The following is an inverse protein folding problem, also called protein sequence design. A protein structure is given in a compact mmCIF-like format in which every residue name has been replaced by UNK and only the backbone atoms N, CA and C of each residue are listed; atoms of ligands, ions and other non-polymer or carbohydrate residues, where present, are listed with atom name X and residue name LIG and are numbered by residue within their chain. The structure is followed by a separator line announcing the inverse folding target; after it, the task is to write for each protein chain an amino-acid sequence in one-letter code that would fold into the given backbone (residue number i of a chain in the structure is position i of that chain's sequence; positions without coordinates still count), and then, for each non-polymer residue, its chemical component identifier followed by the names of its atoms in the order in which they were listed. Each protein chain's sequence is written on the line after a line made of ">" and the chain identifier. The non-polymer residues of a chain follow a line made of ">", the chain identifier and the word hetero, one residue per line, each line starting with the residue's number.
data_IF_197831532597
#
_entry.id   IF_197831532597
#
_cell.length_a   1.000
_cell.length_b   1.000
_cell.length_c   1.000
_cell.angle_alpha   90.00
_cell.angle_beta   90.00
_cell.angle_gamma   90.00
#
_symmetry.space_group_name_H-M   'P 1'
#
loop_
_entity.id
_entity.type
_entity.pdbx_description
1 polymer ?
#
# COMPACT_ATOMS: atom_id res chain seq x y z
N UNK A 1 8.69 -3.50 -6.61
CA UNK A 1 8.26 -2.45 -5.25
C UNK A 1 9.31 -1.96 -4.65
N UNK A 2 10.36 -2.31 -3.63
CA UNK A 2 11.19 -2.67 -3.16
C UNK A 2 12.34 -1.67 -3.44
N UNK A 3 13.01 -1.88 -4.51
CA UNK A 3 14.45 -1.50 -5.14
C UNK A 3 15.58 -2.31 -4.45
N UNK A 4 15.04 -3.37 -4.31
CA UNK A 4 16.03 -4.54 -3.41
C UNK A 4 16.18 -4.09 -2.42
N UNK A 5 15.36 -2.68 -1.33
CA UNK A 5 15.46 -2.59 -0.21
C UNK A 5 14.65 -3.39 1.04
N UNK A 6 13.93 -4.34 0.23
CA UNK A 6 13.32 -5.52 1.49
C UNK A 6 13.86 -7.04 0.88
N UNK A 7 14.12 -7.40 1.46
CA UNK A 7 14.78 -8.95 1.48
C UNK A 7 13.51 -9.85 2.69
N UNK A 8 12.55 -10.53 2.41
CA UNK A 8 12.00 -11.43 2.67
C UNK A 8 12.26 -12.33 3.33
N UNK A 9 13.43 -12.68 3.95
CA UNK A 9 13.44 -14.74 4.63
C UNK A 9 12.58 -15.10 5.35
N UNK A 10 12.02 -15.99 4.51
CA UNK A 10 10.60 -17.08 4.94
C UNK A 10 11.56 -18.50 5.57
N UNK A 11 11.18 -18.48 6.73
CA UNK A 11 11.43 -19.50 7.13
C UNK A 11 10.11 -20.95 7.24
N UNK A 12 9.67 -21.13 6.49
CA UNK A 12 8.67 -21.41 5.98
C UNK A 12 8.66 -23.43 6.41
N UNK A 13 7.85 -23.54 7.19
CA UNK A 13 7.41 -25.00 7.47
C UNK A 13 6.20 -25.52 6.81
N UNK A 14 6.86 -26.26 5.58
CA UNK A 14 5.96 -26.73 4.79
C UNK A 14 6.32 -28.62 4.49
N UNK A 15 7.18 -29.17 5.51
CA UNK A 15 6.67 -30.01 5.51
C UNK A 15 5.54 -31.00 6.00
N UNK A 16 4.89 -30.27 6.65
CA UNK A 16 3.31 -30.75 7.35
C UNK A 16 2.77 -29.08 7.70
N UNK A 17 1.06 -29.35 7.93
CA UNK A 17 0.46 -28.73 8.48
C UNK A 17 0.22 -29.01 10.22
N UNK A 18 0.27 -27.93 11.21
CA UNK A 18 -0.20 -28.31 12.74
C UNK A 18 -1.72 -28.13 12.70
N UNK A 19 -2.75 -29.25 13.44
CA UNK A 19 -3.95 -29.14 13.50
C UNK A 19 -4.12 -28.21 14.86
N UNK A 20 -4.82 -27.15 14.09
CA UNK A 20 -5.42 -26.27 15.21
C UNK A 20 -6.26 -26.70 16.46
N UNK A 21 -6.32 -26.41 17.65
CA UNK A 21 -6.73 -27.04 18.76
C UNK A 21 -8.86 -26.68 18.49
N UNK A 22 -8.94 -25.90 17.69
CA UNK A 22 -10.62 -26.24 17.53
C UNK A 22 -10.94 -25.97 15.88
N UNK A 23 -11.70 -26.08 15.60
CA UNK A 23 -12.80 -26.39 14.50
C UNK A 23 -12.44 -24.70 13.67
N UNK A 24 -12.35 -24.64 12.88
CA UNK A 24 -12.37 -23.16 11.97
C UNK A 24 -13.39 -22.63 11.95
N UNK A 25 -14.55 -23.15 11.87
CA UNK A 25 -16.04 -22.58 12.13
C UNK A 25 -16.13 -21.69 13.38
N UNK A 26 -15.42 -21.68 14.72
CA UNK A 26 -15.52 -21.47 15.83
C UNK A 26 -14.26 -20.31 15.85
N UNK A 27 -13.64 -19.57 14.58
CA UNK A 27 -12.49 -18.49 15.24
C UNK A 27 -13.77 -17.45 14.69
N UNK A 28 -14.50 -17.27 13.85
CA UNK A 28 -15.81 -15.94 13.25
C UNK A 28 -14.86 -15.32 12.40
N UNK A 29 -13.77 -16.28 11.72
CA UNK A 29 -12.60 -15.41 10.88
C UNK A 29 -13.16 -15.37 9.28
N UNK A 30 -14.51 -13.89 9.72
CA UNK A 30 -15.22 -13.08 8.64
C UNK A 30 -14.86 -11.60 9.02
N UNK A 31 -15.54 -10.95 7.82
CA UNK A 31 -15.99 -9.60 7.75
C UNK A 31 -16.27 -9.38 9.33
N UNK A 32 -15.74 -8.44 10.11
CA UNK A 32 -16.10 -7.93 11.03
C UNK A 32 -15.60 -8.38 12.06
N UNK A 33 -13.98 -9.31 12.09
CA UNK A 33 -13.41 -10.16 12.49
C UNK A 33 -12.94 -9.31 13.97
N UNK A 34 -12.78 -9.76 15.15
CA UNK A 34 -12.58 -8.68 16.38
C UNK A 34 -11.14 -9.50 16.36
N UNK A 35 -10.12 -8.09 16.95
CA UNK A 35 -8.81 -8.37 17.34
C UNK A 35 -8.57 -9.55 18.53
N UNK A 36 -9.83 -10.21 19.10
CA UNK A 36 -9.58 -10.85 20.07
C UNK A 36 -10.02 -12.62 19.35
N UNK A 37 -10.75 -12.29 18.47
CA UNK A 37 -11.16 -13.59 17.69
C UNK A 37 -9.35 -14.30 17.16
N UNK A 38 -8.82 -12.66 16.23
CA UNK A 38 -7.32 -13.00 15.46
C UNK A 38 -6.78 -13.11 16.56
N UNK A 39 -6.64 -12.53 17.64
CA UNK A 39 -5.55 -13.08 18.60
C UNK A 39 -5.68 -14.61 19.03
N UNK A 40 -7.15 -15.28 19.52
CA UNK A 40 -7.13 -16.61 19.81
C UNK A 40 -6.99 -17.13 18.51
N UNK A 41 -7.01 -17.18 17.30
CA UNK A 41 -6.33 -17.98 16.09
C UNK A 41 -4.61 -17.59 16.19
N UNK A 42 -4.27 -17.05 16.20
CA UNK A 42 -2.93 -16.80 16.43
C UNK A 42 -2.49 -17.43 17.53
N UNK A 43 -2.93 -17.10 18.84
CA UNK A 43 -2.34 -18.32 19.90
C UNK A 43 -2.48 -19.42 20.17
N UNK A 44 -3.67 -19.46 19.09
CA UNK A 44 -3.75 -21.40 19.02
C UNK A 44 -3.01 -21.83 17.97
N UNK A 45 -2.22 -21.00 16.87
CA UNK A 45 -1.71 -21.61 15.92
C UNK A 45 -0.20 -21.91 16.58
N UNK A 46 0.48 -20.76 17.44
CA UNK A 46 1.59 -20.65 18.56
C UNK A 46 1.33 -21.99 19.02
N UNK A 47 0.58 -22.12 19.99
CA UNK A 47 0.69 -23.26 20.65
C UNK A 47 0.37 -25.18 19.74
N UNK A 48 -0.73 -25.23 18.95
CA UNK A 48 -0.09 -25.96 18.05
C UNK A 48 1.30 -26.52 17.49
N UNK A 49 1.75 -25.06 17.07
CA UNK A 49 3.46 -25.36 16.42
C UNK A 49 4.25 -25.73 17.88
N UNK A 50 4.01 -25.35 19.10
CA UNK A 50 4.36 -25.66 20.40
C UNK A 50 5.90 -25.49 19.97
N UNK A 51 6.94 -26.11 21.00
CA UNK A 51 8.79 -26.32 20.42
C UNK A 51 8.85 -27.03 19.38
N UNK A 52 7.99 -27.12 18.68
CA UNK A 52 8.41 -28.10 17.16
C UNK A 52 9.64 -27.21 16.86
N UNK A 53 9.91 -25.78 16.75
CA UNK A 53 10.42 -24.76 15.77
C UNK A 53 11.16 -23.73 16.58
N UNK A 54 11.97 -23.42 16.20
CA UNK A 54 12.54 -22.02 17.42
C UNK A 54 12.42 -20.57 16.64
N UNK A 55 11.13 -19.58 17.58
CA UNK A 55 10.86 -18.08 17.01
C UNK A 55 12.12 -17.18 17.28
N UNK A 56 13.25 -17.65 17.78
CA UNK A 56 13.85 -16.89 17.26
C UNK A 56 14.59 -15.82 16.32
N UNK A 57 14.47 -14.41 16.32
CA UNK A 57 15.11 -13.45 15.67
C UNK A 57 13.95 -13.20 14.33
N UNK A 58 12.49 -14.21 14.69
CA UNK A 58 11.07 -13.59 14.09
C UNK A 58 11.01 -12.64 14.27
N UNK A 59 11.00 -11.45 13.74
CA UNK A 59 10.23 -10.14 13.32
C UNK A 59 8.22 -10.54 13.20
N UNK A 60 7.81 -11.38 12.43
CA UNK A 60 6.64 -11.47 11.51
C UNK A 60 6.32 -12.46 11.69
N UNK A 61 5.06 -12.88 12.28
CA UNK A 61 4.73 -14.05 12.42
C UNK A 61 3.49 -14.49 10.87
N UNK A 62 3.70 -15.42 10.27
CA UNK A 62 2.83 -15.47 9.09
C UNK A 62 2.18 -16.99 9.08
N UNK A 63 0.91 -16.87 9.29
CA UNK A 63 0.06 -18.33 9.16
C UNK A 63 -0.95 -18.50 8.72
N UNK A 64 -0.45 -19.66 7.70
CA UNK A 64 -1.11 -20.11 6.61
C UNK A 64 -2.67 -20.64 6.73
N UNK A 65 -3.30 -20.43 6.68
CA UNK A 65 -4.85 -21.65 6.86
C UNK A 65 -4.43 -22.12 5.89
N UNK A 66 -5.06 -24.09 5.91
CA UNK A 66 -4.76 -24.76 4.74
C UNK A 66 -5.97 -24.48 3.99
N UNK A 67 -6.21 -24.86 2.44
CA UNK A 67 -7.27 -24.89 1.59
C UNK A 67 -8.29 -25.61 1.83
N UNK A 68 -8.60 -26.69 2.84
CA UNK A 68 -9.81 -26.96 3.33
C UNK A 68 -10.37 -25.98 4.28
N UNK A 69 -9.64 -25.27 5.11
CA UNK A 69 -10.46 -24.61 6.48
C UNK A 69 -10.64 -23.07 5.83
N UNK A 70 -12.20 -23.75 5.17
CA UNK A 70 -13.02 -22.36 4.36
C UNK A 70 -13.68 -21.64 5.10
N UNK A 71 -13.89 -21.54 6.37
CA UNK A 71 -14.03 -20.47 7.29
C UNK A 71 -12.78 -19.46 7.63
N UNK A 72 -11.52 -19.78 7.11
CA UNK A 72 -10.91 -18.44 7.53
C UNK A 72 -10.81 -17.80 6.27
N UNK A 73 -12.06 -17.26 5.96
CA UNK A 73 -12.27 -16.45 4.97
C UNK A 73 -11.54 -15.39 3.81
N UNK A 74 -10.89 -14.80 4.85
CA UNK A 74 -10.04 -13.35 4.50
C UNK A 74 -8.62 -13.22 5.41
N UNK A 75 -7.58 -12.42 4.29
CA UNK A 75 -6.36 -12.49 4.84
C UNK A 75 -6.64 -10.86 5.65
N UNK A 76 -6.27 -10.84 7.31
CA UNK A 76 -6.01 -9.68 7.45
C UNK A 76 -4.40 -9.43 8.24
N UNK A 77 -3.51 -8.62 8.62
CA UNK A 77 -2.96 -8.28 9.57
C UNK A 77 -3.15 -7.82 10.86
N UNK A 78 -2.73 -8.59 11.96
CA UNK A 78 -2.94 -8.63 13.66
C UNK A 78 -1.18 -7.40 13.88
N UNK A 79 -1.75 -6.45 13.89
CA UNK A 79 -0.80 -5.21 14.38
C UNK A 79 -0.30 -4.97 16.14
N UNK A 80 -0.38 -6.48 16.85
CA UNK A 80 -0.57 -6.94 18.40
C UNK A 80 0.24 -7.68 18.19
N UNK A 81 1.28 -6.98 19.18
CA UNK A 81 1.86 -8.32 19.88
C UNK A 81 1.50 -9.64 20.57
N UNK A 82 2.41 -10.51 19.89
CA UNK A 82 1.92 -12.10 20.40
C UNK A 82 3.26 -12.75 21.05
N UNK A 83 3.49 -13.29 22.01
CA UNK A 83 4.36 -14.50 22.90
C UNK A 83 4.72 -15.69 22.16
N UNK A 84 5.82 -15.82 21.86
CA UNK A 84 5.86 -17.53 21.39
C UNK A 84 6.11 -18.03 22.44
N UNK A 85 6.26 -19.81 22.13
CA UNK A 85 6.10 -20.61 23.33
C UNK A 85 7.67 -20.93 24.14
N UNK A 86 8.81 -20.51 23.23
CA UNK A 86 9.99 -20.20 23.62
C UNK A 86 10.48 -18.56 24.25
N UNK A 87 9.25 -17.42 24.30
CA UNK A 87 9.10 -16.49 25.36
C UNK A 87 9.88 -15.36 24.01
N UNK A 88 10.04 -15.52 22.92
CA UNK A 88 10.31 -14.77 22.02
C UNK A 88 8.80 -13.47 21.38
N UNK A 89 8.72 -12.54 21.59
CA UNK A 89 7.95 -11.51 21.51
C UNK A 89 7.71 -10.78 19.74
N UNK A 90 6.87 -11.23 19.23
CA UNK A 90 7.08 -11.57 17.42
C UNK A 90 6.00 -10.06 17.86
N UNK A 91 6.25 -9.17 17.15
CA UNK A 91 5.27 -7.47 16.76
C UNK A 91 4.31 -7.72 16.27
N UNK A 92 4.60 -8.41 15.12
CA UNK A 92 2.94 -8.44 14.22
C UNK A 92 2.61 -9.68 13.72
N UNK A 93 1.61 -9.98 13.27
CA UNK A 93 1.25 -11.33 12.72
C UNK A 93 0.56 -11.07 11.50
N UNK A 94 0.35 -11.79 10.27
CA UNK A 94 -0.46 -12.11 9.39
C UNK A 94 -0.93 -13.51 8.97
N UNK A 95 -2.21 -13.25 9.02
CA UNK A 95 -3.15 -14.44 8.71
C UNK A 95 -3.49 -14.81 7.04
N UNK A 96 -2.92 -15.95 6.25
CA UNK A 96 -3.77 -16.09 5.27
C UNK A 96 -4.53 -16.57 5.24
N UNK A 97 -6.35 -16.16 4.86
CA UNK A 97 -7.33 -17.32 4.54
C UNK A 97 -7.64 -17.52 3.30
N UNK A 98 -8.83 -17.89 3.07
CA UNK A 98 -9.17 -18.38 1.45
C UNK A 98 -8.85 -17.11 0.15
N UNK A 99 -9.22 -16.06 0.64
CA UNK A 99 -8.87 -14.95 -0.15
C UNK A 99 -7.96 -15.18 -1.14
N UNK A 100 -6.58 -15.30 -0.70
CA UNK A 100 -5.17 -15.46 -0.61
C UNK A 100 -5.22 -16.66 -1.93
N UNK A 101 -5.92 -17.94 -1.64
CA UNK A 101 -5.70 -18.92 -2.82
C UNK A 101 -7.04 -18.39 -3.97
N UNK A 102 -8.47 -17.94 -3.68
CA UNK A 102 -9.53 -17.91 -4.42
C UNK A 102 -9.53 -17.07 -5.17
N UNK A 103 -8.77 -15.73 -4.86
CA UNK A 103 -8.94 -14.25 -5.81
C UNK A 103 -7.95 -13.55 -5.76
N UNK A 104 -6.86 -13.47 -4.50
CA UNK A 104 -5.84 -12.36 -4.82
C UNK A 104 -4.37 -12.91 -4.55
N UNK A 105 -4.27 -14.15 -4.71
CA UNK A 105 -2.70 -14.47 -5.25
C UNK A 105 -2.00 -14.35 -3.94
N UNK A 106 -0.59 -13.85 -4.60
CA UNK A 106 0.94 -12.98 -4.27
C UNK A 106 0.54 -11.58 -3.57
N UNK A 107 -0.79 -11.19 -4.11
CA UNK A 107 -0.97 -9.63 -4.03
C UNK A 107 -1.71 -9.00 -2.66
N UNK A 108 -2.17 -10.53 -1.99
CA UNK A 108 -2.61 -9.95 -0.30
C UNK A 108 -1.20 -10.51 0.63
N UNK A 109 -0.30 -11.31 0.46
CA UNK A 109 0.73 -11.20 0.87
C UNK A 109 1.56 -9.93 0.47
N UNK A 110 1.99 -9.12 -0.34
CA UNK A 110 2.33 -7.44 -0.64
C UNK A 110 1.29 -6.88 0.27
N UNK A 111 0.03 -6.68 -0.23
CA UNK A 111 -0.87 -5.76 0.92
C UNK A 111 -1.22 -5.81 2.11
N UNK A 112 -0.74 -7.39 3.35
CA UNK A 112 -0.43 -7.58 4.22
C UNK A 112 0.56 -7.53 5.05
N UNK A 113 2.19 -7.91 3.83
CA UNK A 113 3.40 -7.52 4.61
C UNK A 113 3.43 -5.54 4.59
N UNK A 114 2.60 -5.01 3.93
CA UNK A 114 2.95 -3.81 3.90
C UNK A 114 2.33 -3.56 5.38
N UNK A 115 1.11 -3.71 6.04
CA UNK A 115 0.90 -3.36 7.36
C UNK A 115 2.03 -3.48 7.94
N UNK A 116 2.15 -4.72 8.09
CA UNK A 116 3.61 -5.39 9.27
C UNK A 116 4.72 -4.24 9.19
N UNK A 117 5.17 -3.58 8.09
CA UNK A 117 5.89 -2.38 7.85
C UNK A 117 5.14 -1.01 8.21
N UNK A 118 3.95 -0.77 8.77
CA UNK A 118 3.48 0.14 9.22
C UNK A 118 2.35 1.09 8.34
N UNK A 119 2.29 0.40 6.86
CA UNK A 119 1.24 1.19 6.18
C UNK A 119 -0.11 0.89 6.17
N UNK A 120 -0.98 2.27 6.18
CA UNK A 120 -1.98 2.18 6.45
C UNK A 120 -3.01 1.81 5.37
N UNK A 121 -4.09 1.58 5.46
CA UNK A 121 -5.19 0.76 4.26
C UNK A 121 -6.09 2.36 3.75
N UNK A 122 -5.88 2.61 2.70
CA UNK A 122 -6.26 3.65 1.62
C UNK A 122 -7.66 3.37 1.31
N UNK A 123 -8.25 2.34 2.11
CA UNK A 123 -9.98 2.69 1.25
C UNK A 123 -10.88 2.63 2.92
N UNK A 124 -11.87 2.95 2.69
CA UNK A 124 -12.67 3.63 3.88
C UNK A 124 -13.38 1.75 4.59
N UNK A 125 -13.00 1.89 6.04
CA UNK A 125 -13.50 0.68 7.16
C UNK A 125 -15.39 0.31 7.19
N UNK A 126 -15.66 1.84 6.74
CA UNK A 126 -17.05 2.00 6.54
C UNK A 126 -17.71 2.89 5.59
N UNK A 127 -18.39 2.57 4.88
CA UNK A 127 -19.60 3.66 4.07
C UNK A 127 -18.37 4.39 2.85
N UNK A 128 -18.57 3.79 1.95
CA UNK A 128 -17.64 4.21 0.48
C UNK A 128 -17.54 3.06 -0.07
N UNK A 129 -16.41 3.05 -1.33
CA UNK A 129 -16.07 2.40 -2.16
C UNK A 129 -14.76 1.98 -2.12
N UNK A 130 -14.27 1.49 -2.16
CA UNK A 130 -12.46 0.82 -1.93
C UNK A 130 -11.98 1.92 -2.84
N UNK A 131 -12.45 2.30 -4.12
CA UNK A 131 -11.87 3.48 -5.06
C UNK A 131 -11.80 4.25 -4.78
N UNK A 132 -12.30 4.94 -3.49
CA UNK A 132 -13.08 6.48 -3.67
C UNK A 132 -11.61 7.47 -3.45
N UNK A 133 -10.74 7.25 -2.57
CA UNK A 133 -9.97 7.84 -2.25
C UNK A 133 -8.41 8.16 -3.29
N UNK A 134 -8.07 6.69 -3.72
CA UNK A 134 -6.57 6.46 -4.57
C UNK A 134 -6.71 5.56 -5.87
N UNK A 135 -8.33 5.17 -6.41
CA UNK A 135 -8.68 4.82 -7.45
C UNK A 135 -7.63 3.21 -7.29
N UNK A 136 -7.31 2.88 -8.58
CA UNK A 136 -6.42 1.64 -8.52
C UNK A 136 -4.75 2.27 -8.16
N UNK A 137 -4.20 3.17 -8.14
CA UNK A 137 -3.05 3.67 -7.55
C UNK A 137 -2.44 3.16 -6.46
N UNK A 138 -2.91 2.24 -5.77
CA UNK A 138 -1.83 1.80 -4.21
C UNK A 138 -2.49 0.52 -4.32
N UNK A 139 -1.95 -0.20 -3.89
CA UNK A 139 -1.75 -1.77 -3.36
C UNK A 139 -3.13 -1.66 -1.52
N UNK A 140 -2.12 -0.51 -0.79
CA UNK A 140 -2.62 -0.44 0.05
C UNK A 140 -4.03 0.21 0.49
N UNK A 141 -4.67 0.43 -1.13
CA UNK A 141 -6.03 1.32 -1.73
C UNK A 141 -6.78 0.22 -2.21
N UNK A 142 -6.20 -0.05 -3.43
CA UNK A 142 -7.21 -1.29 -4.16
C UNK A 142 -6.11 -2.54 -4.37
N UNK A 143 -5.95 -3.95 -4.07
CA UNK A 143 -5.10 -4.99 -4.07
C UNK A 143 -5.44 -5.68 -6.04
N UNK A 144 -6.63 -5.47 -6.22
CA UNK A 144 -7.14 -5.65 -7.83
C UNK A 144 -6.41 -4.07 -8.83
N UNK A 145 -5.65 -3.00 -8.31
CA UNK A 145 -5.70 -2.17 -9.23
C UNK A 145 -4.83 -1.91 -10.08
N UNK A 146 -5.25 -1.29 -10.98
CA UNK A 146 -4.11 -1.24 -12.45
C UNK A 146 -2.97 -0.92 -12.38
N UNK A 147 -2.76 -0.06 -11.18
CA UNK A 147 -1.52 0.20 -11.32
C UNK A 147 -1.20 0.25 -9.66
N UNK A 148 -0.87 -1.34 -9.93
CA UNK A 148 -1.06 -1.36 -7.84
C UNK A 148 0.10 -1.39 -7.12
N UNK A 149 1.51 -0.75 -7.49
CA UNK A 149 2.84 -0.33 -7.13
C UNK A 149 2.28 0.85 -5.54
N UNK A 150 2.65 0.86 -4.53
CA UNK A 150 2.95 1.75 -4.17
C UNK A 150 2.91 3.25 -4.05
N UNK A 151 2.32 3.66 -3.65
CA UNK A 151 2.92 5.76 -3.83
C UNK A 151 3.87 5.56 -3.53
N UNK A 152 4.77 6.78 -4.01
CA UNK A 152 5.75 7.10 -3.28
C UNK A 152 6.04 7.78 -2.53
N UNK A 153 4.77 8.28 -1.46
CA UNK A 153 5.07 8.98 -0.33
C UNK A 153 4.98 7.43 0.80
N UNK A 154 4.50 6.62 0.30
CA UNK A 154 4.51 5.39 1.47
C UNK A 154 5.58 4.73 1.01
N UNK A 155 6.37 4.68 -0.34
CA UNK A 155 7.94 3.76 -0.57
C UNK A 155 8.92 5.17 0.07
N UNK A 156 8.46 6.25 0.59
CA UNK A 156 9.30 7.14 1.34
C UNK A 156 9.53 6.85 2.51
N UNK A 157 8.15 6.91 3.33
CA UNK A 157 8.15 6.53 4.66
C UNK A 157 8.47 5.05 4.88
N UNK A 158 8.63 3.99 4.07
CA UNK A 158 9.61 2.71 3.70
C UNK A 158 10.90 2.24 3.77
N UNK A 159 11.68 3.80 2.83
CA UNK A 159 12.88 4.02 2.99
C UNK A 159 13.03 3.65 1.46
N UNK A 160 12.46 3.12 0.88
CA UNK A 160 12.63 2.74 -0.01
C UNK A 160 12.82 3.54 -1.48
N UNK A 161 12.53 5.01 -1.87
CA UNK A 161 12.17 6.11 -1.88
C UNK A 161 13.41 6.55 -0.94
N UNK A 162 14.56 7.39 -1.06
CA UNK A 162 15.77 8.43 0.01
C UNK A 162 14.89 9.42 -0.41
N UNK A 163 15.38 10.30 0.94
CA UNK A 163 15.21 12.05 1.02
C UNK A 163 15.54 12.74 0.02
N UNK A 164 17.02 12.05 -0.72
CA UNK A 164 17.34 12.61 -1.70
C UNK A 164 16.89 12.76 -3.34
N UNK A 165 15.40 11.75 -3.27
CA UNK A 165 14.75 11.39 -4.65
C UNK A 165 13.90 11.95 -4.19
N UNK A 166 13.38 12.85 -3.54
CA UNK A 166 12.29 13.63 -2.68
C UNK A 166 12.07 14.86 -2.60
N UNK A 167 11.81 15.74 -3.75
CA UNK A 167 11.90 17.40 -3.91
C UNK A 167 11.02 18.16 -2.89
N UNK A 168 11.32 18.90 -2.02
CA UNK A 168 10.41 19.17 -0.84
C UNK A 168 10.32 21.00 -1.63
N UNK A 169 9.21 21.15 -1.99
CA UNK A 169 9.18 22.73 -2.60
C UNK A 169 8.59 23.36 -1.58
N UNK A 170 9.29 24.03 -0.68
CA UNK A 170 8.56 24.79 0.52
C UNK A 170 8.86 26.28 0.51
N UNK A 171 9.93 26.97 0.06
CA UNK A 171 10.13 27.99 -0.54
C UNK A 171 9.29 29.03 -1.71
N UNK A 172 8.82 30.18 -1.25
CA UNK A 172 7.76 30.85 -2.58
C UNK A 172 9.00 30.97 -3.82
N UNK A 173 8.09 30.51 -4.64
CA UNK A 173 8.75 30.89 -6.34
C UNK A 173 8.71 30.07 -7.29
N UNK A 174 9.31 29.62 -8.66
CA UNK A 174 8.72 28.50 -9.46
C UNK A 174 10.09 28.16 -9.68
N UNK A 175 9.88 26.18 -9.42
CA UNK A 175 11.03 25.19 -9.29
C UNK A 175 10.32 24.26 -10.45
N UNK A 176 11.76 23.51 -11.16
CA UNK A 176 11.36 22.70 -12.24
C UNK A 176 12.24 21.31 -11.55
N UNK A 177 11.08 20.34 -11.85
CA UNK A 177 11.77 19.12 -11.15
C UNK A 177 11.91 18.04 -12.30
N UNK A 178 12.10 17.23 -12.15
CA UNK A 178 12.61 15.96 -13.39
C UNK A 178 11.81 14.59 -12.75
N UNK A 179 11.23 13.96 -12.32
CA UNK A 179 10.17 13.25 -12.31
C UNK A 179 10.36 11.81 -12.87
N UNK A 180 11.39 10.59 -12.34
CA UNK A 180 11.52 9.21 -12.98
C UNK A 180 9.83 8.83 -12.49
N UNK A 181 9.55 7.26 -13.58
CA UNK A 181 8.67 6.95 -12.65
C UNK A 181 8.75 5.83 -11.51
N UNK A 182 7.11 5.98 -10.62
CA UNK A 182 8.05 5.41 -9.15
C UNK A 182 7.58 3.79 -8.92
N UNK A 183 8.10 3.18 -10.05
CA UNK A 183 7.34 1.57 -10.36
C UNK A 183 9.41 0.86 -10.56
N UNK A 184 9.87 1.88 -11.47
CA UNK A 184 10.97 1.09 -11.63
C UNK A 184 12.18 1.78 -10.48
N UNK A 185 13.55 1.27 -10.36
CA UNK A 185 14.25 1.94 -9.60
C UNK A 185 15.19 2.83 -10.27
N UNK A 186 15.83 3.29 -9.58
CA UNK A 186 16.65 4.61 -10.19
C UNK A 186 16.29 5.67 -10.08
N UNK A 187 16.62 6.98 -11.09
CA UNK A 187 16.23 8.19 -11.21
C UNK A 187 16.59 9.15 -10.11
N UNK A 188 16.35 10.33 -10.38
CA UNK A 188 16.98 11.40 -9.57
C UNK A 188 16.03 11.91 -8.74
N UNK A 189 14.68 12.17 -9.36
CA UNK A 189 13.50 12.52 -8.70
C UNK A 189 12.38 11.77 -8.71
N UNK A 190 11.66 11.32 -7.65
CA UNK A 190 10.48 10.53 -8.11
C UNK A 190 9.22 11.00 -7.10
N UNK A 191 9.55 11.81 -5.93
CA UNK A 191 8.18 12.68 -5.39
C UNK A 191 8.50 13.95 -5.09
N UNK A 192 8.23 15.00 -5.25
CA UNK A 192 7.76 16.29 -5.16
C UNK A 192 6.51 16.24 -3.84
N UNK A 193 7.26 16.80 -3.31
CA UNK A 193 6.15 17.67 -2.23
C UNK A 193 6.39 18.50 -1.57
N UNK A 194 4.84 19.41 -1.47
CA UNK A 194 4.55 20.61 -1.43
C UNK A 194 3.99 20.75 0.17
N UNK A 195 4.22 21.34 0.74
CA UNK A 195 3.77 21.23 2.36
C UNK A 195 2.96 22.39 2.63
N UNK A 196 1.13 22.44 2.56
CA UNK A 196 0.61 23.43 2.55
C UNK A 196 0.67 23.95 3.77
N UNK A 197 0.45 23.01 5.21
CA UNK A 197 0.18 23.25 6.51
C UNK A 197 1.06 22.22 7.02
N UNK A 198 0.80 22.64 8.57
CA UNK A 198 1.74 21.30 9.65
C UNK A 198 1.35 20.43 9.30
N UNK A 199 0.03 19.46 8.90
CA UNK A 199 -0.46 17.87 8.95
C UNK A 199 -1.03 17.90 6.78
N UNK A 200 -0.47 18.51 6.54
CA UNK A 200 -1.22 18.34 4.83
C UNK A 200 -0.02 18.91 4.10
N UNK A 201 -0.37 17.80 3.17
CA UNK A 201 0.94 18.23 2.02
C UNK A 201 0.07 18.11 0.36
N UNK A 202 0.42 18.79 -0.70
CA UNK A 202 0.41 18.17 -1.95
C UNK A 202 1.54 17.30 -2.73
N UNK A 203 1.03 16.11 -3.30
CA UNK A 203 2.21 15.56 -3.75
C UNK A 203 2.21 15.10 -5.25
N UNK A 204 3.50 15.21 -5.98
CA UNK A 204 3.30 14.51 -7.50
C UNK A 204 4.79 13.45 -7.19
N UNK A 205 3.55 11.94 -8.32
CA UNK A 205 4.79 11.36 -8.75
C UNK A 205 4.69 10.80 -10.49
N UNK A 206 5.04 10.06 -10.70
CA UNK A 206 4.93 9.90 -11.92
C UNK A 206 4.38 8.40 -12.24
N UNK A 207 3.59 8.01 -12.70
CA UNK A 207 2.76 6.44 -13.25
C UNK A 207 3.07 6.65 -14.40
N UNK A 208 3.85 4.85 -14.69
CA UNK A 208 3.69 4.36 -15.89
C UNK A 208 3.69 2.78 -15.66
N UNK A 209 3.45 2.22 -17.78
CA UNK A 209 3.17 0.84 -17.71
C UNK A 209 4.18 -0.03 -17.33
N UNK A 210 5.36 0.52 -16.62
CA UNK A 210 6.46 -0.42 -16.33
C UNK A 210 6.46 -1.24 -15.06
N UNK A 211 7.35 -2.11 -14.66
CA UNK A 211 6.99 -2.41 -12.99
C UNK A 211 5.82 -3.49 -13.10
N UNK A 212 5.63 -3.03 -11.28
CA UNK A 212 4.36 -3.53 -10.86
C UNK A 212 2.64 -2.77 -11.49
N UNK A 213 3.28 -1.93 -12.51
CA UNK A 213 2.27 -1.04 -12.94
C UNK A 213 1.93 -1.42 -14.14
N UNK A 214 2.43 -2.81 -14.89
CA UNK A 214 2.34 -2.73 -16.45
C UNK A 214 0.82 -3.01 -17.02
N UNK A 215 -0.03 -3.14 -15.90
CA UNK A 215 -1.31 -3.62 -16.81
C UNK A 215 -2.29 -1.85 -16.10
N UNK A 216 -1.00 -0.43 -16.28
CA UNK A 216 -1.80 0.64 -16.05
C UNK A 216 -2.76 1.19 -17.12
N UNK A 217 -3.90 1.46 -16.83
CA UNK A 217 -4.50 2.31 -18.06
C UNK A 217 -4.42 4.26 -18.16
N UNK A 218 -4.03 4.63 -16.37
CA UNK A 218 -3.72 5.81 -16.05
C UNK A 218 -2.48 5.86 -16.33
N UNK A 219 -1.63 6.88 -17.05
CA UNK A 219 -0.04 7.05 -16.89
C UNK A 219 -0.09 8.47 -17.00
N UNK A 220 1.03 9.10 -16.47
CA UNK A 220 1.31 10.60 -15.92
C UNK A 220 1.94 11.19 -14.96
N UNK A 221 1.37 12.24 -14.81
CA UNK A 221 1.82 12.36 -13.46
C UNK A 221 0.75 12.87 -12.38
N UNK A 222 0.91 11.39 -11.29
CA UNK A 222 -0.10 11.89 -10.38
C UNK A 222 0.00 12.61 -9.58
N UNK A 223 -1.32 13.31 -8.97
CA UNK A 223 -1.10 14.26 -7.93
C UNK A 223 -2.34 13.75 -6.90
N UNK A 224 -1.91 14.20 -5.53
CA UNK A 224 -2.64 13.82 -4.33
C UNK A 224 -2.16 14.79 -3.33
N UNK A 225 -3.51 14.75 -2.27
CA UNK A 225 -2.63 15.20 -1.14
C UNK A 225 -2.72 14.15 -0.15
N UNK A 226 -2.14 14.58 0.94
CA UNK A 226 -2.03 13.68 2.19
C UNK A 226 -2.07 14.21 3.34
N UNK A 227 -2.21 13.71 4.64
CA UNK A 227 -2.64 14.09 5.45
C UNK A 227 -2.14 13.27 6.68
N UNK A 228 -1.15 14.11 7.90
CA UNK A 228 -0.44 12.52 8.83
C UNK A 228 -0.93 12.61 9.99
N UNK A 229 -2.30 13.38 10.31
CA UNK A 229 -3.25 13.47 11.15
C UNK A 229 -4.76 12.46 10.89
N UNK A 230 -4.91 12.06 10.01
CA UNK A 230 -5.52 11.08 9.33
C UNK A 230 -5.40 9.43 9.82
N UNK A 231 -6.07 8.49 10.26
CA UNK A 231 -6.14 7.11 10.37
C UNK A 231 -6.31 6.71 9.01
N UNK A 232 -5.68 5.31 9.43
CA UNK A 232 -5.93 4.28 8.28
C UNK A 232 -7.66 3.99 7.79
N UNK A 233 -7.69 3.89 7.12
CA UNK A 233 -9.45 3.65 6.70
C UNK A 233 -10.52 4.71 6.75
N UNK A 234 -9.77 6.10 6.75
CA UNK A 234 -10.20 7.60 6.51
C UNK A 234 -9.61 8.38 6.30
N UNK A 235 -8.77 7.99 4.69
CA UNK A 235 -8.85 8.32 3.73
C UNK A 235 -7.05 9.40 3.99
N UNK A 236 -6.13 9.33 4.24
CA UNK A 236 -5.08 9.92 4.50
C UNK A 236 -4.42 10.46 3.71
N UNK A 237 -4.77 9.66 2.05
CA UNK A 237 -3.90 10.11 0.76
C UNK A 237 -5.10 9.89 0.28
N UNK A 238 -5.24 11.32 -0.55
CA UNK A 238 -6.48 11.04 -1.63
C UNK A 238 -6.17 11.82 -2.78
N UNK A 239 -6.02 11.31 -4.12
CA UNK A 239 -5.65 11.84 -5.31
C UNK A 239 -6.36 12.33 -6.40
N UNK A 240 -5.95 13.41 -6.33
CA UNK A 240 -6.79 14.49 -7.05
C UNK A 240 -6.94 14.08 -8.34
N UNK A 241 -8.26 14.41 -8.97
CA UNK A 241 -8.78 13.94 -10.22
C UNK A 241 -8.12 15.21 -11.71
N UNK A 242 -7.85 14.56 -12.72
CA UNK A 242 -7.66 15.26 -13.84
C UNK A 242 -8.71 15.44 -14.44
N UNK A 243 -9.50 14.50 -14.42
CA UNK A 243 -10.58 14.21 -15.10
C UNK A 243 -11.97 13.88 -15.00
N UNK A 244 -12.56 14.97 -13.85
CA UNK A 244 -13.57 14.87 -13.08
C UNK A 244 -14.68 14.39 -14.12
N UNK A 245 -15.56 13.33 -13.30
CA UNK A 245 -16.70 12.52 -14.23
C UNK A 245 -16.54 11.82 -15.46
N UNK A 246 -14.79 11.20 -15.35
CA UNK A 246 -14.65 10.51 -16.72
C UNK A 246 -15.10 8.91 -16.76
N UNK A 247 -15.84 8.44 -15.55
CA UNK A 247 -16.18 7.48 -15.32
C UNK A 247 -14.41 6.08 -15.64
N UNK A 248 -13.51 6.87 -15.46
CA UNK A 248 -12.32 6.36 -15.12
C UNK A 248 -11.73 5.14 -16.32
N UNK A 249 -10.65 4.46 -16.63
CA UNK A 249 -10.14 3.50 -17.18
C UNK A 249 -9.99 2.04 -16.65
N UNK A 250 -9.94 0.93 -17.37
CA UNK A 250 -9.59 -0.30 -16.97
C UNK A 250 -11.02 -0.88 -16.28
N UNK A 251 -10.54 -2.48 -16.30
CA UNK A 251 -11.92 -3.40 -16.52
C UNK A 251 -12.68 -3.00 -15.02
N UNK A 252 -11.87 -2.58 -14.59
CA UNK A 252 -12.64 -2.29 -12.79
C UNK A 252 -12.88 -0.51 -13.00
N UNK A 253 -13.13 0.18 -14.05
CA UNK A 253 -13.85 1.32 -14.16
C UNK A 253 -13.66 2.20 -13.41
N UNK A 254 -13.03 2.83 -12.06
CA UNK A 254 -12.88 3.34 -11.24
C UNK A 254 -12.66 4.80 -11.76
N UNK A 255 -13.86 5.88 -11.31
CA UNK A 255 -13.41 7.43 -11.83
C UNK A 255 -12.13 7.38 -11.65
N UNK A 256 -11.34 7.04 -10.26
CA UNK A 256 -9.78 8.56 -10.20
C UNK A 256 -8.85 7.56 -11.70
N UNK A 257 -9.33 6.24 -11.97
CA UNK A 257 -8.11 5.67 -12.62
C UNK A 257 -7.35 6.14 -14.14
N UNK A 258 -7.74 7.42 -14.74
CA UNK A 258 -7.62 8.27 -15.83
C UNK A 258 -7.07 9.68 -15.00
N UNK A 259 -7.07 9.71 -13.56
CA UNK A 259 -6.37 10.73 -12.81
C UNK A 259 -5.08 11.68 -13.52
N UNK A 260 -4.19 10.71 -13.74
CA UNK A 260 -2.76 11.57 -14.00
C UNK A 260 -2.77 12.77 -15.09
N UNK A 261 -2.63 13.51 -14.59
CA UNK A 261 -1.90 14.54 -15.57
C UNK A 261 -1.13 14.86 -16.57
N UNK A 262 -1.32 15.09 -17.92
CA UNK A 262 -0.79 14.77 -19.39
C UNK A 262 0.00 15.69 -19.36
N UNK A 263 0.97 15.76 -19.98
CA UNK A 263 1.56 17.09 -20.74
C UNK A 263 1.00 18.57 -21.39
N UNK A 264 1.48 19.74 -20.28
CA UNK A 264 0.22 20.81 -21.22
C UNK A 264 -1.16 20.63 -19.76
N UNK A 265 -1.34 20.02 -18.85
CA UNK A 265 -2.06 19.81 -17.76
C UNK A 265 -1.48 20.86 -16.62
N UNK A 266 -1.87 21.52 -15.98
CA UNK A 266 -1.57 22.31 -14.94
C UNK A 266 -2.96 21.99 -13.69
N UNK A 267 -2.65 21.39 -12.49
CA UNK A 267 -3.24 21.75 -11.35
C UNK A 267 -2.94 22.82 -10.55
N UNK A 268 -3.69 23.77 -10.46
CA UNK A 268 -4.07 24.93 -9.58
C UNK A 268 -4.75 24.31 -7.88
N UNK A 269 -4.22 24.92 -6.65
CA UNK A 269 -5.18 24.16 -5.47
C UNK A 269 -6.17 25.53 -5.27
N UNK A 270 -5.91 26.59 -6.05
CA UNK A 270 -6.70 27.94 -5.29
C UNK A 270 -5.87 28.63 -4.33
N UNK A 271 -4.68 28.45 -3.77
CA UNK A 271 -4.39 28.25 -2.87
C UNK A 271 -2.88 29.03 -2.94
N UNK A 272 -2.44 29.07 -4.63
CA UNK A 272 -1.43 29.89 -4.45
C UNK A 272 -0.17 28.78 -5.12
N UNK A 273 -0.21 27.42 -4.52
CA UNK A 273 0.43 26.33 -5.08
C UNK A 273 -0.10 26.06 -6.65
N UNK A 274 0.46 25.83 -7.30
CA UNK A 274 0.15 25.17 -8.65
C UNK A 274 1.62 24.26 -9.51
N UNK A 275 0.70 23.13 -9.78
CA UNK A 275 2.08 21.84 -10.39
C UNK A 275 1.87 22.01 -12.15
N UNK A 276 2.45 22.23 -12.74
CA UNK A 276 2.52 22.16 -14.04
C UNK A 276 2.89 21.05 -14.94
N UNK A 277 2.51 20.16 -15.64
CA UNK A 277 3.60 19.11 -16.41
C UNK A 277 3.76 19.48 -17.94
N UNK A 278 5.28 20.14 -17.82
CA UNK A 278 5.88 20.43 -19.15
C UNK A 278 6.22 19.75 -20.36
N UNK A 279 6.54 18.81 -19.64
CA UNK A 279 7.06 17.96 -20.90
C UNK A 279 7.19 16.44 -20.46
N UNK A 280 7.27 15.44 -21.53
CA UNK A 280 7.80 14.32 -20.66
C UNK A 280 9.18 13.29 -21.88
N UNK A 281 9.82 13.17 -21.20
CA UNK A 281 11.02 12.91 -21.63
C UNK A 281 11.71 11.43 -21.71
N UNK A 282 11.68 10.53 -23.08
CA UNK A 282 11.64 9.51 -22.54
C UNK A 282 10.40 8.65 -21.52
N UNK A 283 10.89 8.06 -20.46
CA UNK A 283 9.58 7.72 -19.16
C UNK A 283 9.77 8.69 -18.04
N UNK A 284 10.45 9.84 -18.03
CA UNK A 284 10.46 11.11 -17.24
C UNK A 284 9.65 12.10 -17.56
N UNK A 285 9.14 12.76 -16.45
CA UNK A 285 8.45 14.17 -16.72
C UNK A 285 9.24 15.52 -16.54
N UNK A 286 8.68 16.17 -16.97
CA UNK A 286 9.77 17.72 -16.85
C UNK A 286 8.26 18.33 -15.79
N UNK A 287 8.24 18.61 -14.63
CA UNK A 287 6.87 19.32 -13.65
C UNK A 287 7.42 20.42 -13.34
N UNK A 288 7.21 21.59 -13.16
CA UNK A 288 7.32 23.05 -12.78
C UNK A 288 6.19 22.93 -11.58
N UNK A 289 6.95 23.48 -10.34
CA UNK A 289 5.59 23.83 -9.26
C UNK A 289 5.93 25.29 -8.98
N UNK A 290 4.76 25.69 -8.81
CA UNK A 290 5.09 27.74 -7.45
C UNK A 290 4.28 27.62 -6.72
N UNK A 291 5.18 28.03 -6.12
CA UNK A 291 4.31 28.52 -4.35
C UNK A 291 4.34 30.06 -4.05
#
# INVERSE_FOLDING_TARGET
>A
MSYGKLDLQMEPQLDRFYRMPSRSDTYNYKRGLTTEDHLRYVNDALKAVGSAVSYSGINVLYVVAAKGAKEISFSPTLMVSVTAPDGTVIGNSVTYGQDMYDTWGFKTVNHETGHTMGLPDLYPYSNGTTTQWVGGFDMMGLISGQSPDYLALLKWQLGWITTSQVSCVNTTGTSTHRLSPVEVQGGTEKLIMVPVDGNRSILAEVRSTLGANSGACGTGVLIYEAWSDIESGYGPIRVIDSTPNSSGCGSSGAELNDSPYKVGSTYDSGAGISIAVKAKEGEEYIVEVSR
#
